data_IF_649505971998
#
_entry.id   IF_649505971998
#
_cell.length_a   1.000
_cell.length_b   1.000
_cell.length_c   1.000
_cell.angle_alpha   90.00
_cell.angle_beta   90.00
_cell.angle_gamma   90.00
#
_symmetry.space_group_name_H-M   'P 1'
#
loop_
_entity.id
_entity.type
_entity.pdbx_description
1 polymer ?
#
# COMPACT_ATOMS: atom_id res chain seq x y z
N UNK A 1 7.76 4.36 -26.83
CA UNK A 1 8.09 4.05 -25.53
C UNK A 1 6.32 4.78 -24.52
N UNK A 2 5.99 3.68 -24.05
CA UNK A 2 4.81 4.69 -23.14
C UNK A 2 5.51 4.83 -21.99
N UNK A 3 4.48 6.40 -22.08
CA UNK A 3 5.09 7.20 -20.63
C UNK A 3 5.36 6.09 -19.33
N UNK A 4 6.47 6.62 -18.71
CA UNK A 4 6.64 6.12 -17.25
C UNK A 4 6.24 7.40 -16.26
N UNK A 5 6.51 6.82 -14.87
CA UNK A 5 6.53 7.70 -13.87
C UNK A 5 8.45 7.85 -13.34
N UNK A 6 8.28 9.08 -13.06
CA UNK A 6 9.38 9.14 -12.43
C UNK A 6 9.57 8.53 -10.87
N UNK A 7 11.39 7.80 -10.35
CA UNK A 7 11.12 7.43 -8.91
C UNK A 7 11.71 8.97 -8.29
N UNK A 8 10.67 9.84 -7.52
CA UNK A 8 11.09 11.00 -6.56
C UNK A 8 10.61 10.09 -5.48
N UNK A 9 10.93 11.68 -4.53
CA UNK A 9 10.55 11.35 -2.99
C UNK A 9 9.43 11.54 -2.89
N UNK A 10 7.90 12.01 -3.62
CA UNK A 10 6.99 12.27 -3.61
C UNK A 10 6.25 10.76 -3.71
N UNK A 11 5.03 10.52 -2.96
CA UNK A 11 4.48 9.19 -3.53
C UNK A 11 3.65 9.65 -4.40
N UNK A 12 2.83 8.71 -5.63
CA UNK A 12 1.67 8.30 -6.00
C UNK A 12 0.61 8.29 -5.29
N UNK A 13 -0.67 9.10 -5.99
CA UNK A 13 -1.74 8.82 -4.62
C UNK A 13 -3.07 8.60 -5.80
N UNK A 14 -3.64 7.26 -5.57
CA UNK A 14 -5.25 7.45 -5.99
C UNK A 14 -5.99 7.63 -5.39
N UNK A 15 -6.79 8.85 -4.85
CA UNK A 15 -7.86 9.04 -4.28
C UNK A 15 -9.30 9.52 -4.71
N UNK A 16 -10.45 8.56 -4.90
CA UNK A 16 -11.50 9.05 -5.59
C UNK A 16 -11.54 8.99 -6.99
N UNK A 17 -10.96 8.33 -7.62
CA UNK A 17 -9.98 7.67 -8.97
C UNK A 17 -9.67 9.04 -9.70
N UNK A 18 -8.67 10.02 -8.80
CA UNK A 18 -7.92 10.93 -9.23
C UNK A 18 -6.23 10.76 -8.36
N UNK A 19 -5.43 10.51 -9.87
CA UNK A 19 -4.03 10.55 -9.57
C UNK A 19 -3.49 12.03 -9.31
N UNK A 20 -2.61 11.81 -8.22
CA UNK A 20 -2.19 12.91 -7.34
C UNK A 20 -0.50 12.56 -7.70
N UNK A 21 0.53 13.26 -7.48
CA UNK A 21 1.74 13.59 -6.67
C UNK A 21 1.59 14.18 -5.25
N UNK A 22 1.68 13.47 -4.19
CA UNK A 22 1.63 13.91 -2.84
C UNK A 22 3.03 14.04 -1.94
N UNK A 23 3.16 15.42 -1.38
CA UNK A 23 4.51 15.34 -0.18
C UNK A 23 3.89 14.83 0.71
N UNK A 24 4.75 13.76 1.79
CA UNK A 24 4.07 13.06 2.72
C UNK A 24 4.12 13.84 3.39
N UNK A 25 5.45 14.70 3.71
CA UNK A 25 5.21 15.59 5.31
C UNK A 25 4.47 16.45 5.19
N UNK A 26 4.08 17.40 4.40
CA UNK A 26 3.07 18.37 3.94
C UNK A 26 1.76 18.18 3.50
N UNK A 27 1.44 16.71 2.87
CA UNK A 27 0.45 16.61 2.43
C UNK A 27 0.09 17.11 1.12
N UNK A 28 0.31 18.34 0.71
CA UNK A 28 0.32 18.92 -0.37
C UNK A 28 0.59 17.87 -1.49
N UNK A 29 0.08 18.54 -2.41
CA UNK A 29 -0.62 17.56 -3.88
C UNK A 29 -0.53 18.50 -5.13
N UNK A 30 -0.10 18.18 -6.17
CA UNK A 30 -0.17 18.07 -7.35
C UNK A 30 -1.29 16.87 -8.29
N UNK A 31 -2.37 17.20 -8.66
CA UNK A 31 -2.94 16.71 -9.90
C UNK A 31 -2.18 16.38 -10.91
N UNK A 32 -2.27 14.64 -11.04
CA UNK A 32 -1.35 14.15 -12.15
C UNK A 32 -2.47 13.89 -13.50
N UNK A 33 -3.88 13.01 -13.21
CA UNK A 33 -4.65 12.73 -13.87
C UNK A 33 -6.14 12.68 -13.08
N UNK A 34 -7.02 13.39 -13.51
CA UNK A 34 -8.29 13.54 -13.00
C UNK A 34 -9.72 12.67 -12.94
N UNK A 35 -8.51 11.98 -14.05
CA UNK A 35 -9.74 10.84 -14.21
C UNK A 35 -9.08 9.49 -14.08
N UNK A 36 -9.02 8.49 -13.26
CA UNK A 36 -8.35 6.85 -13.34
C UNK A 36 -9.53 5.92 -14.08
N UNK A 37 -9.32 5.58 -15.16
CA UNK A 37 -11.04 4.69 -15.73
C UNK A 37 -10.97 3.30 -14.87
N UNK A 38 -11.29 3.09 -13.76
CA UNK A 38 -11.05 1.66 -12.96
C UNK A 38 -11.66 2.52 -11.71
N UNK A 39 -11.36 0.97 -11.25
CA UNK A 39 -11.66 1.38 -9.24
C UNK A 39 -10.10 0.89 -8.43
N UNK A 40 -9.09 1.39 -9.17
CA UNK A 40 -7.66 0.99 -8.34
C UNK A 40 -7.50 0.83 -7.00
N UNK A 41 -7.32 -0.05 -6.94
CA UNK A 41 -7.00 -0.48 -5.38
C UNK A 41 -4.74 -1.67 -5.46
N UNK A 42 -5.10 -1.41 -4.40
CA UNK A 42 -3.43 -1.95 -4.21
C UNK A 42 -2.21 -0.91 -4.98
N UNK A 43 -2.27 -0.26 -5.35
CA UNK A 43 -1.37 0.78 -5.93
C UNK A 43 0.09 0.24 -5.79
N UNK A 44 1.08 0.41 -6.77
CA UNK A 44 2.35 -0.42 -6.17
C UNK A 44 3.38 0.73 -7.36
N UNK A 45 4.31 0.90 -7.68
CA UNK A 45 5.57 1.72 -7.75
C UNK A 45 6.49 0.37 -8.35
N UNK A 46 6.72 0.22 -9.48
CA UNK A 46 7.45 -1.07 -10.01
C UNK A 46 8.61 -0.79 -10.11
N UNK A 47 9.86 -0.56 -9.17
CA UNK A 47 11.12 -0.18 -9.45
C UNK A 47 12.03 -0.23 -11.06
N UNK A 48 11.88 -1.90 -11.75
CA UNK A 48 11.90 -2.58 -12.54
C UNK A 48 12.01 -1.73 -14.25
N UNK A 49 11.06 -1.06 -13.95
CA UNK A 49 10.31 -0.54 -15.10
C UNK A 49 9.85 0.54 -15.04
N UNK A 50 10.05 1.42 -13.96
CA UNK A 50 9.17 2.73 -13.40
C UNK A 50 7.44 2.93 -13.85
N UNK A 51 6.59 1.77 -13.70
CA UNK A 51 5.33 1.73 -13.94
C UNK A 51 4.70 1.87 -12.76
N UNK A 52 3.46 2.22 -12.67
CA UNK A 52 2.61 2.30 -11.29
C UNK A 52 1.78 0.96 -11.64
N UNK A 53 1.57 -0.25 -11.11
CA UNK A 53 0.21 -1.35 -10.73
C UNK A 53 -0.43 -1.15 -9.97
N UNK A 54 -1.70 -1.64 -10.00
CA UNK A 54 -2.52 -1.90 -9.08
C UNK A 54 -3.48 -2.94 -9.59
N UNK A 55 -4.80 -3.29 -8.57
CA UNK A 55 -5.71 -3.96 -9.12
C UNK A 55 -7.04 -3.38 -9.46
N UNK A 56 -7.92 -3.90 -10.88
CA UNK A 56 -9.21 -3.18 -11.23
C UNK A 56 -9.58 -4.61 -10.86
N UNK A 57 -10.72 -4.44 -9.87
CA UNK A 57 -11.11 -5.88 -9.20
C UNK A 57 -11.00 -6.98 -9.28
N UNK A 58 -10.54 -8.27 -10.04
CA UNK A 58 -9.59 -9.16 -10.17
C UNK A 58 -8.78 -9.08 -11.45
N UNK A 59 -7.93 -8.18 -11.49
CA UNK A 59 -6.99 -7.72 -12.78
C UNK A 59 -5.91 -7.12 -12.27
N UNK A 60 -5.15 -7.47 -12.44
CA UNK A 60 -3.40 -6.72 -12.19
C UNK A 60 -3.58 -5.87 -13.63
N UNK A 61 -4.03 -4.26 -13.07
CA UNK A 61 -3.57 -3.79 -14.69
C UNK A 61 -2.32 -2.46 -14.11
N UNK A 62 -1.87 -2.02 -15.33
CA UNK A 62 -0.82 -1.19 -14.82
C UNK A 62 -1.83 0.48 -15.68
N UNK A 63 -1.11 1.21 -14.54
CA UNK A 63 -1.84 2.81 -14.56
C UNK A 63 -1.12 3.72 -15.79
N UNK A 64 -1.45 4.56 -16.35
CA UNK A 64 -0.37 5.29 -17.25
C UNK A 64 -0.92 6.88 -16.75
N UNK A 65 0.30 7.14 -17.08
CA UNK A 65 0.38 8.77 -16.86
C UNK A 65 -1.30 9.53 -17.22
N UNK A 66 -1.62 9.15 -18.27
CA UNK A 66 -3.19 9.55 -19.17
C UNK A 66 -4.15 9.24 -18.02
N UNK A 67 -4.19 7.99 -16.97
CA UNK A 67 -5.22 7.84 -15.83
C UNK A 67 -6.17 6.79 -16.68
N UNK A 68 -5.20 6.34 -18.06
CA UNK A 68 -5.81 4.86 -18.77
C UNK A 68 -5.46 3.77 -17.99
N UNK A 69 -5.99 3.06 -18.09
CA UNK A 69 -5.57 1.92 -17.21
C UNK A 69 -5.14 0.62 -18.35
N UNK A 70 -4.57 -0.58 -18.28
CA UNK A 70 -3.77 -1.11 -18.76
C UNK A 70 -4.11 -3.05 -18.42
N UNK A 71 -4.66 -3.77 -19.09
CA UNK A 71 -5.03 -5.19 -18.25
C UNK A 71 -3.46 -5.94 -18.27
N UNK A 72 -3.08 -6.12 -17.14
CA UNK A 72 -1.82 -6.99 -17.53
C UNK A 72 -1.65 -8.53 -17.25
N UNK A 73 -3.15 -9.04 -16.17
CA UNK A 73 -3.07 -10.71 -15.89
C UNK A 73 -4.50 -10.96 -15.29
N UNK A 74 -5.07 -11.67 -14.95
CA UNK A 74 -6.05 -11.82 -14.33
C UNK A 74 -5.76 -12.75 -13.47
N UNK A 75 -6.16 -12.55 -12.09
CA UNK A 75 -6.37 -13.11 -10.86
C UNK A 75 -7.51 -13.99 -11.10
N UNK A 76 -7.10 -15.55 -11.22
CA UNK A 76 -7.88 -16.91 -11.25
C UNK A 76 -8.29 -16.88 -9.27
N UNK A 77 -9.63 -17.74 -9.78
CA UNK A 77 -10.05 -18.05 -8.24
C UNK A 77 -9.01 -18.75 -7.46
N UNK A 78 -8.85 -18.31 -5.90
CA UNK A 78 -8.88 -19.05 -4.92
C UNK A 78 -9.77 -20.29 -4.51
N UNK A 79 -9.44 -21.32 -4.91
CA UNK A 79 -10.42 -22.45 -4.40
C UNK A 79 -12.13 -21.98 -4.90
N UNK A 80 -11.97 -21.71 -6.30
CA UNK A 80 -13.33 -20.98 -6.79
C UNK A 80 -13.91 -19.86 -6.22
N UNK A 81 -13.47 -18.96 -5.73
CA UNK A 81 -13.97 -18.19 -5.07
C UNK A 81 -12.78 -16.82 -5.93
N UNK A 82 -13.87 -15.87 -6.16
CA UNK A 82 -13.13 -14.77 -6.47
C UNK A 82 -12.11 -13.97 -6.08
N UNK A 83 -10.79 -13.93 -6.21
CA UNK A 83 -9.45 -13.43 -5.77
C UNK A 83 -9.64 -11.88 -5.93
N UNK A 84 -10.25 -11.03 -4.98
CA UNK A 84 -10.67 -9.20 -5.31
C UNK A 84 -9.91 -8.55 -4.24
N UNK A 85 -8.28 -8.91 -4.33
CA UNK A 85 -7.57 -7.94 -3.03
C UNK A 85 -7.77 -6.45 -3.07
N UNK A 86 -7.52 -6.09 -2.08
CA UNK A 86 -7.31 -4.56 -1.53
C UNK A 86 -5.99 -3.91 -1.10
N UNK A 87 -5.07 -4.90 -1.11
CA UNK A 87 -3.42 -4.51 -0.75
C UNK A 87 -2.73 -4.83 -1.54
N UNK A 88 -1.63 -3.87 -1.35
CA UNK A 88 -0.57 -4.74 -2.81
C UNK A 88 0.76 -3.62 -1.89
N UNK A 89 1.80 -4.35 -2.41
CA UNK A 89 3.49 -4.22 -2.18
C UNK A 89 4.07 -4.37 -3.18
N UNK A 90 5.67 -4.04 -3.56
CA UNK A 90 6.25 -4.75 -4.62
C UNK A 90 7.69 -4.90 -3.70
N UNK A 91 8.41 -5.56 -4.22
CA UNK A 91 9.48 -5.33 -3.87
C UNK A 91 11.22 -4.80 -5.05
N UNK A 92 12.01 -5.11 -4.84
CA UNK A 92 12.73 -4.45 -5.82
C UNK A 92 12.95 -5.16 -6.79
N UNK A 93 12.34 -6.63 -7.17
CA UNK A 93 13.00 -7.45 -7.77
C UNK A 93 11.50 -7.68 -9.00
N UNK A 94 10.07 -6.85 -8.53
CA UNK A 94 9.48 -6.93 -8.95
C UNK A 94 8.08 -7.85 -8.79
N UNK A 95 8.73 -8.74 -7.86
CA UNK A 95 7.73 -9.51 -7.42
C UNK A 95 6.48 -8.60 -6.59
N UNK A 96 5.18 -8.68 -6.49
CA UNK A 96 3.98 -7.78 -6.60
C UNK A 96 3.24 -8.75 -5.37
N UNK A 97 3.55 -8.38 -4.26
CA UNK A 97 2.41 -9.18 -3.35
C UNK A 97 1.21 -7.94 -3.41
N UNK A 98 0.26 -9.39 -3.45
CA UNK A 98 -1.50 -8.89 -3.42
C UNK A 98 -2.04 -9.45 -2.44
N UNK A 99 -3.24 -8.97 -1.57
CA UNK A 99 -3.83 -9.36 -0.49
C UNK A 99 -5.27 -8.96 -0.33
N UNK A 100 -5.94 -9.93 0.35
CA UNK A 100 -7.47 -9.33 0.69
C UNK A 100 -7.29 -9.42 2.81
N UNK A 101 -7.48 -7.84 2.75
CA UNK A 101 -7.26 -7.51 3.81
C UNK A 101 -6.00 -8.25 5.01
N UNK A 102 -5.19 -8.76 4.15
CA UNK A 102 -4.05 -9.05 4.98
C UNK A 102 -3.75 -10.70 5.28
N UNK A 103 -4.88 -11.42 4.97
CA UNK A 103 -5.51 -12.52 5.00
C UNK A 103 -4.79 -13.59 4.16
N UNK A 104 -5.69 -13.80 3.04
CA UNK A 104 -5.12 -13.81 2.06
C UNK A 104 -4.26 -13.67 1.00
N UNK A 105 -3.31 -14.02 0.56
CA UNK A 105 -2.18 -13.86 -0.40
C UNK A 105 -1.67 -14.46 -1.46
N UNK A 106 -1.75 -13.68 -2.83
CA UNK A 106 -0.71 -14.35 -3.76
C UNK A 106 0.31 -13.10 -4.04
N UNK A 107 1.20 -13.77 -4.84
CA UNK A 107 2.52 -13.08 -5.62
C UNK A 107 2.66 -13.00 -6.70
N UNK A 108 3.11 -12.24 -7.41
CA UNK A 108 2.68 -11.90 -8.94
C UNK A 108 4.20 -11.17 -9.51
N UNK A 109 4.67 -12.21 -10.31
CA UNK A 109 5.89 -11.83 -11.09
C UNK A 109 5.24 -10.51 -11.91
N UNK A 110 5.68 -9.14 -12.08
CA UNK A 110 5.98 -7.86 -12.43
C UNK A 110 7.55 -7.89 -12.79
N UNK A 111 8.36 -8.42 -12.96
CA UNK A 111 9.70 -7.94 -13.78
C UNK A 111 9.48 -7.94 -15.25
N UNK A 112 9.57 -7.03 -15.68
CA UNK A 112 10.23 -7.17 -17.51
C UNK A 112 10.95 -8.01 -18.06
N UNK A 113 11.90 -8.55 -17.39
CA UNK A 113 12.72 -9.20 -17.58
C UNK A 113 12.43 -10.79 -17.08
N UNK A 114 11.50 -11.15 -17.06
CA UNK A 114 10.63 -12.60 -16.79
C UNK A 114 10.67 -13.47 -17.63
N UNK A 115 10.36 -14.61 -18.12
CA UNK A 115 10.02 -15.57 -18.85
C UNK A 115 8.30 -15.73 -19.09
N UNK A 116 7.73 -15.35 -18.06
CA UNK A 116 6.46 -15.16 -17.30
C UNK A 116 5.55 -13.86 -16.81
N UNK A 117 5.83 -12.86 -16.97
CA UNK A 117 5.43 -11.86 -16.90
C UNK A 117 3.66 -12.02 -16.16
N UNK A 118 3.37 -11.49 -15.14
CA UNK A 118 2.34 -11.81 -14.83
C UNK A 118 1.43 -13.40 -14.16
N UNK A 119 2.41 -14.11 -13.97
CA UNK A 119 2.53 -15.22 -13.34
C UNK A 119 2.57 -15.03 -11.82
N UNK A 120 1.55 -16.16 -11.20
CA UNK A 120 1.48 -16.60 -9.76
C UNK A 120 2.15 -17.01 -9.72
N UNK A 121 3.63 -16.14 -8.32
CA UNK A 121 4.79 -17.04 -8.15
C UNK A 121 4.35 -18.03 -7.01
N UNK A 122 3.74 -17.55 -6.16
CA UNK A 122 3.27 -18.11 -4.65
C UNK A 122 1.80 -17.41 -4.16
N UNK A 123 0.88 -18.55 -3.11
CA UNK A 123 0.15 -18.01 -2.41
C UNK A 123 0.18 -18.64 -0.76
N UNK A 124 -0.85 -17.57 -0.40
CA UNK A 124 -1.09 -18.91 1.08
C UNK A 124 -1.95 -17.68 1.62
N UNK A 125 -2.10 -18.42 2.95
CA UNK A 125 -3.08 -17.59 4.33
C UNK A 125 -2.12 -17.29 5.33
N UNK A 126 -2.78 -15.75 5.42
CA UNK A 126 -1.52 -15.11 7.01
C UNK A 126 -2.31 -15.61 8.13
N UNK A 127 -1.47 -15.62 9.23
CA UNK A 127 -1.98 -15.52 10.50
C UNK A 127 -2.20 -14.20 11.21
N UNK A 128 -2.85 -14.24 12.07
CA UNK A 128 -2.79 -13.06 12.97
C UNK A 128 -2.68 -13.02 14.49
N UNK A 129 -2.31 -11.78 15.58
CA UNK A 129 -2.25 -12.16 16.66
C UNK A 129 -3.61 -12.51 17.53
N UNK A 130 -3.77 -13.47 18.71
CA UNK A 130 -4.72 -13.71 19.42
C UNK A 130 -5.46 -12.68 19.92
N UNK A 131 -5.95 -11.50 19.85
CA UNK A 131 -6.81 -10.45 19.76
C UNK A 131 -7.32 -9.89 19.33
N UNK A 132 -8.47 -10.35 17.97
CA UNK A 132 -8.66 -9.28 16.72
C UNK A 132 -9.55 -8.23 16.97
N UNK A 133 -10.14 -8.65 18.03
CA UNK A 133 -11.33 -7.72 19.10
C UNK A 133 -10.84 -6.40 19.24
N UNK A 134 -9.58 -6.11 19.89
CA UNK A 134 -8.68 -5.11 19.86
C UNK A 134 -8.36 -4.25 19.44
N UNK A 135 -8.33 -4.54 18.06
CA UNK A 135 -7.46 -3.55 16.98
C UNK A 135 -8.64 -3.62 15.63
N UNK A 136 -8.33 -2.73 15.18
CA UNK A 136 -8.52 -2.65 13.43
C UNK A 136 -7.24 -3.42 12.32
N UNK A 137 -7.59 -4.22 11.79
CA UNK A 137 -6.44 -4.81 10.89
C UNK A 137 -6.10 -4.04 9.82
N UNK A 138 -4.88 -3.88 9.35
CA UNK A 138 -4.14 -3.09 8.13
C UNK A 138 -5.02 -3.26 6.86
N UNK A 139 -5.57 -2.30 6.06
CA UNK A 139 -6.03 -2.27 5.08
C UNK A 139 -5.49 -2.01 4.19
N UNK A 140 -4.08 -1.31 4.16
CA UNK A 140 -3.03 -1.03 3.08
C UNK A 140 -1.31 -1.53 4.09
N UNK A 141 -0.56 -1.45 2.98
CA UNK A 141 1.21 -1.71 3.33
C UNK A 141 1.74 -1.60 2.25
N UNK A 142 2.79 -1.27 2.68
CA UNK A 142 4.37 -0.99 2.24
C UNK A 142 5.41 -1.95 2.12
N UNK A 143 5.99 -2.74 1.18
CA UNK A 143 7.12 -2.85 1.50
C UNK A 143 8.60 -2.02 0.99
N UNK A 144 9.74 -2.31 1.99
CA UNK A 144 10.90 -1.47 2.50
C UNK A 144 11.80 -1.96 2.37
N UNK A 145 12.73 -1.77 1.49
CA UNK A 145 14.45 -2.50 1.35
C UNK A 145 15.30 -2.66 2.62
N UNK A 146 14.69 -1.69 3.52
CA UNK A 146 15.07 -1.50 4.87
C UNK A 146 14.83 -3.15 5.60
N UNK A 147 13.81 -3.71 5.78
CA UNK A 147 13.47 -4.75 6.03
C UNK A 147 12.76 -5.90 4.53
N UNK A 148 13.86 -6.59 4.25
CA UNK A 148 13.58 -7.09 2.85
C UNK A 148 12.53 -8.36 2.92
N UNK A 149 12.21 -8.81 4.43
CA UNK A 149 11.62 -9.68 4.40
C UNK A 149 9.65 -9.55 5.29
N UNK A 150 9.73 -8.31 5.43
CA UNK A 150 8.28 -7.85 6.13
C UNK A 150 8.02 -6.95 4.94
N UNK A 151 6.33 -6.78 4.99
CA UNK A 151 5.56 -5.36 4.70
C UNK A 151 5.23 -5.01 6.22
N UNK A 152 4.86 -4.22 6.00
CA UNK A 152 4.85 -3.02 7.19
C UNK A 152 2.93 -2.72 6.90
N UNK A 153 1.93 -2.52 7.60
CA UNK A 153 0.61 -2.20 7.69
C UNK A 153 0.32 -1.48 8.11
N UNK A 154 -0.91 -0.27 8.71
CA UNK A 154 -1.03 0.70 9.87
C UNK A 154 -2.83 -0.25 9.90
N UNK A 155 -3.09 0.02 11.25
CA UNK A 155 -4.35 -0.40 11.62
C UNK A 155 -4.24 0.48 12.93
N UNK A 156 -5.64 0.18 14.01
CA UNK A 156 -5.52 1.16 15.08
C UNK A 156 -6.60 0.40 15.79
N UNK A 157 -5.52 0.76 17.08
CA UNK A 157 -6.09 -0.12 18.43
C UNK A 157 -7.74 0.67 19.31
N UNK A 158 -8.31 0.30 19.01
CA UNK A 158 -9.62 1.20 20.02
C UNK A 158 -10.05 1.07 21.33
N UNK A 159 -9.16 0.33 22.24
CA UNK A 159 -8.75 1.11 23.39
C UNK A 159 -7.93 2.10 24.34
N UNK A 160 -6.83 2.31 23.39
CA UNK A 160 -6.23 3.05 23.20
C UNK A 160 -6.24 4.30 22.51
N UNK A 161 -6.92 3.98 21.59
CA UNK A 161 -6.96 4.98 20.77
C UNK A 161 -6.34 5.67 19.56
N UNK A 162 -5.03 4.97 19.56
CA UNK A 162 -3.73 5.09 18.59
C UNK A 162 -3.89 4.48 17.20
N UNK A 163 -2.73 4.66 16.22
CA UNK A 163 -2.69 4.08 15.30
C UNK A 163 -1.24 2.84 15.71
N UNK A 164 -1.63 1.48 15.03
CA UNK A 164 -1.06 0.47 15.47
C UNK A 164 0.07 0.10 13.90
N UNK A 165 1.24 -0.12 14.44
CA UNK A 165 2.18 -0.01 12.85
C UNK A 165 2.51 -1.68 13.61
N UNK A 166 1.63 -2.64 11.96
CA UNK A 166 1.78 -3.98 11.94
C UNK A 166 2.85 -4.65 11.21
N UNK A 167 3.60 -5.65 11.22
CA UNK A 167 4.52 -6.47 10.89
C UNK A 167 4.10 -7.56 9.89
N UNK A 168 4.38 -8.08 8.90
CA UNK A 168 4.08 -9.51 8.04
C UNK A 168 5.14 -9.99 7.64
N UNK A 169 5.69 -11.31 8.18
CA UNK A 169 6.68 -11.75 8.02
C UNK A 169 6.58 -12.76 6.42
N UNK A 170 6.73 -12.27 5.28
CA UNK A 170 7.02 -13.12 3.75
C UNK A 170 7.73 -14.60 3.99
N UNK A 171 7.97 -15.01 4.87
CA UNK A 171 8.31 -16.86 5.25
C UNK A 171 7.34 -17.17 6.08
N UNK A 172 6.62 -16.59 6.55
CA UNK A 172 5.55 -17.57 7.92
C UNK A 172 4.73 -16.56 7.47
N UNK A 173 4.05 -15.73 6.81
CA UNK A 173 3.00 -15.61 6.42
C UNK A 173 2.37 -14.88 7.90
N UNK A 174 2.98 -14.79 8.85
CA UNK A 174 2.48 -14.39 10.06
C UNK A 174 2.08 -12.60 10.33
N UNK A 175 1.25 -12.10 11.08
CA UNK A 175 1.37 -10.83 11.17
C UNK A 175 1.74 -10.73 12.90
N UNK A 176 2.17 -9.48 12.81
CA UNK A 176 2.21 -9.12 14.04
C UNK A 176 2.23 -7.99 14.24
N UNK A 177 1.89 -7.51 15.90
CA UNK A 177 1.93 -6.16 16.39
C UNK A 177 3.19 -5.50 16.53
N UNK A 178 3.72 -5.01 16.10
CA UNK A 178 5.11 -4.55 15.81
C UNK A 178 5.54 -3.23 16.63
N UNK A 179 4.26 -2.04 16.85
CA UNK A 179 4.64 -0.93 17.53
C UNK A 179 2.82 -0.16 17.38
N UNK A 180 2.87 1.06 18.41
CA UNK A 180 1.84 1.21 18.76
C UNK A 180 2.43 2.96 19.00
N UNK A 181 1.94 3.73 18.13
CA UNK A 181 1.86 5.18 18.39
C UNK A 181 2.20 5.54 19.64
N UNK A 182 2.71 7.32 20.46
CA UNK A 182 2.77 7.46 21.37
C UNK A 182 1.41 8.80 21.62
N UNK A 183 1.10 9.01 20.39
CA UNK A 183 0.13 10.10 20.53
C UNK A 183 -1.17 9.24 19.81
N UNK A 184 -2.56 9.42 20.20
CA UNK A 184 -3.95 8.78 19.93
C UNK A 184 -4.22 9.97 18.61
N UNK A 185 -5.17 9.30 17.95
CA UNK A 185 -5.91 9.51 16.93
C UNK A 185 -7.27 9.28 16.42
N UNK A 186 -8.14 10.20 15.95
CA UNK A 186 -9.46 9.79 14.93
C UNK A 186 -9.52 9.02 14.28
N UNK A 187 -8.52 8.52 13.08
CA UNK A 187 -8.69 7.86 11.98
C UNK A 187 -7.97 5.99 12.32
N UNK A 188 -8.76 5.08 11.91
CA UNK A 188 -8.59 3.87 11.39
C UNK A 188 -8.64 3.32 10.25
N UNK A 189 -8.60 4.23 9.38
CA UNK A 189 -8.71 3.72 7.87
C UNK A 189 -7.42 3.94 7.45
N UNK A 190 -6.31 3.06 6.89
CA UNK A 190 -5.45 3.20 6.16
C UNK A 190 -5.35 2.48 4.78
N UNK A 191 -5.97 3.01 3.85
CA UNK A 191 -5.97 2.49 2.74
C UNK A 191 -4.69 2.82 1.83
N UNK A 192 -4.43 4.11 2.14
CA UNK A 192 -2.92 4.55 1.47
C UNK A 192 -1.38 4.43 2.58
N UNK A 193 -1.05 3.10 1.73
CA UNK A 193 0.56 3.25 3.16
C UNK A 193 1.62 3.02 1.74
N UNK A 194 2.68 3.48 2.28
CA UNK A 194 3.84 3.90 1.65
C UNK A 194 4.78 3.74 2.32
N UNK A 195 6.42 3.33 1.88
CA UNK A 195 7.36 3.10 2.62
C UNK A 195 8.77 3.79 1.74
N UNK A 196 9.84 3.84 2.73
CA UNK A 196 11.15 4.61 1.98
C UNK A 196 12.00 3.79 1.90
N UNK A 197 13.01 4.07 1.58
CA UNK A 197 14.06 3.20 1.63
C UNK A 197 14.98 3.14 2.95
N UNK A 198 14.71 3.76 3.90
CA UNK A 198 15.68 4.21 4.70
C UNK A 198 14.64 3.73 6.38
N UNK A 199 13.54 3.19 5.66
CA UNK A 199 12.72 2.54 6.59
C UNK A 199 11.71 3.36 7.37
N UNK A 200 11.11 4.41 6.46
CA UNK A 200 9.90 5.06 7.24
C UNK A 200 8.56 4.64 6.33
N UNK A 201 7.65 4.68 7.32
CA UNK A 201 6.39 4.22 6.52
C UNK A 201 5.41 5.18 7.25
N UNK A 202 5.38 5.88 6.12
CA UNK A 202 3.77 6.78 6.01
C UNK A 202 2.37 5.57 5.76
N UNK A 203 1.21 5.98 6.35
CA UNK A 203 -0.07 6.01 6.28
C UNK A 203 -0.97 7.52 6.00
N UNK A 204 -1.94 7.67 5.57
CA UNK A 204 -2.99 8.22 5.26
C UNK A 204 -4.20 7.79 5.50
N UNK A 205 -4.71 8.24 6.65
CA UNK A 205 -5.87 8.22 7.20
C UNK A 205 -7.16 8.57 6.25
N UNK A 206 -8.06 7.93 5.35
CA UNK A 206 -9.02 8.49 4.22
C UNK A 206 -10.35 9.23 5.50
N UNK A 207 -10.58 8.89 6.24
CA UNK A 207 -11.46 9.57 7.17
C UNK A 207 -11.56 11.15 7.66
N UNK A 208 -10.09 11.18 8.43
CA UNK A 208 -9.51 12.50 9.31
C UNK A 208 -8.14 13.19 7.61
N UNK A 209 -7.41 12.63 7.17
CA UNK A 209 -6.53 13.25 6.19
C UNK A 209 -5.26 13.22 7.59
N UNK A 210 -5.46 12.64 8.29
CA UNK A 210 -4.32 12.56 9.44
C UNK A 210 -3.33 11.79 8.34
N UNK A 211 -1.68 12.10 8.70
CA UNK A 211 -0.61 11.12 7.82
C UNK A 211 0.09 10.82 9.52
N UNK A 212 0.40 9.89 9.31
CA UNK A 212 1.26 8.99 9.90
C UNK A 212 2.18 8.55 9.81
N UNK A 213 3.37 8.82 10.48
CA UNK A 213 5.05 8.20 10.01
C UNK A 213 5.47 7.46 11.16
N UNK A 214 6.00 6.62 10.57
CA UNK A 214 6.89 5.43 11.72
C UNK A 214 7.94 5.56 11.21
N UNK A 215 9.10 5.35 11.75
CA UNK A 215 10.59 4.80 11.57
C UNK A 215 10.95 3.46 12.52
N UNK A 216 11.17 2.24 11.23
CA UNK A 216 11.01 0.91 11.78
C UNK A 216 12.09 0.87 12.93
N UNK A 217 13.01 1.84 12.96
CA UNK A 217 14.10 1.84 13.78
C UNK A 217 14.25 2.24 15.07
N UNK A 218 13.15 3.16 15.48
CA UNK A 218 12.50 3.46 16.46
C UNK A 218 11.06 3.56 16.17
N UNK A 219 10.00 2.46 16.53
CA UNK A 219 8.87 2.55 15.96
C UNK A 219 7.50 3.07 17.09
N UNK A 220 8.53 3.45 18.20
CA UNK A 220 7.66 4.13 19.24
C UNK A 220 7.56 5.66 19.45
N UNK A 221 8.34 6.18 18.79
CA UNK A 221 8.55 8.12 18.42
C UNK A 221 7.33 8.04 16.94
N UNK A 222 6.13 7.40 16.62
CA UNK A 222 5.64 7.94 15.58
C UNK A 222 5.07 9.42 15.82
N UNK A 223 5.19 9.99 14.42
CA UNK A 223 4.92 11.48 14.14
C UNK A 223 3.18 11.54 13.14
N UNK A 224 2.73 12.49 13.60
CA UNK A 224 0.95 12.50 13.32
C UNK A 224 1.30 13.87 12.96
N UNK A 225 1.07 14.04 11.34
CA UNK A 225 0.68 15.28 10.94
C UNK A 225 -0.73 15.31 10.51
N UNK A 226 -1.75 16.13 11.26
CA UNK A 226 -3.18 16.57 11.69
C UNK A 226 -3.85 17.05 10.48
N UNK A 227 -4.48 16.30 9.56
CA UNK A 227 -5.73 16.81 8.49
C UNK A 227 -4.52 17.26 7.19
N UNK A 228 -3.34 17.19 7.36
CA UNK A 228 -2.60 17.03 5.95
C UNK A 228 -2.80 16.26 4.90
N UNK A 229 -3.30 15.48 5.23
CA UNK A 229 -3.24 14.50 3.99
C UNK A 229 -4.68 14.67 3.31
N UNK A 230 -5.36 14.06 2.45
CA UNK A 230 -6.17 14.31 1.95
C UNK A 230 -7.25 13.33 2.11
N UNK A 231 -8.77 13.83 2.46
CA UNK A 231 -10.10 13.15 3.08
C UNK A 231 -10.54 12.47 2.01
N UNK A 232 -10.86 11.10 1.74
CA UNK A 232 -11.94 10.54 0.76
C UNK A 232 -13.14 10.81 0.60
N UNK A 233 -14.06 11.06 -0.21
CA UNK A 233 -15.56 11.75 0.14
C UNK A 233 -16.49 10.89 -0.28
N UNK A 234 -16.11 9.56 -1.43
CA UNK A 234 -16.91 8.52 -1.19
C UNK A 234 -16.95 7.54 -0.32
N UNK A 235 -18.25 6.76 -0.31
CA UNK A 235 -18.84 5.93 0.55
C UNK A 235 -18.81 4.28 -0.53
N UNK A 236 -17.76 3.15 -0.07
CA UNK A 236 -16.57 2.86 0.55
C UNK A 236 -15.50 4.36 0.03
N UNK A 237 -14.90 4.64 1.78
CA UNK A 237 -13.65 5.50 1.24
C UNK A 237 -12.41 4.65 0.13
N UNK A 238 -12.15 5.17 -0.38
CA UNK A 238 -11.37 4.42 -1.66
C UNK A 238 -10.19 5.11 -1.78
N UNK A 239 -8.78 4.81 -1.67
CA UNK A 239 -7.71 5.33 -1.47
C UNK A 239 -6.31 4.66 -1.47
N UNK A 240 -5.68 4.56 -2.40
CA UNK A 240 -4.38 3.72 -2.50
C UNK A 240 -2.99 4.20 -3.03
N UNK A 241 -2.04 4.08 -2.51
CA UNK A 241 -0.62 4.79 -2.76
C UNK A 241 1.06 3.84 -3.02
N UNK A 242 1.43 5.11 -3.83
CA UNK A 242 2.48 3.92 -4.23
C UNK A 242 3.63 5.04 -4.06
N UNK A 243 4.95 4.29 -3.69
CA UNK A 243 6.05 5.16 -3.78
C UNK A 243 7.21 4.50 -4.11
N UNK A 244 8.38 5.16 -5.23
CA UNK A 244 9.34 4.48 -5.24
C UNK A 244 9.99 3.67 -4.05
N UNK A 245 10.45 2.42 -3.79
CA UNK A 245 10.95 2.77 -2.78
C UNK A 245 12.60 2.20 -2.57
N UNK A 246 13.16 2.67 -3.31
CA UNK A 246 14.37 3.08 -3.82
C UNK A 246 14.87 4.69 -3.07
N UNK A 247 14.13 5.36 -3.05
CA UNK A 247 14.11 6.52 -2.57
C UNK A 247 14.00 6.68 -0.75
N UNK A 248 14.82 7.56 -0.09
CA UNK A 248 14.78 7.75 1.24
C UNK A 248 14.01 8.83 1.96
N UNK A 249 13.60 8.98 3.01
CA UNK A 249 12.99 9.94 3.75
C UNK A 249 13.55 11.15 3.64
N UNK A 250 13.48 12.38 3.24
CA UNK A 250 13.84 13.64 2.78
C UNK A 250 13.39 14.67 3.71
#
# INVERSE_FOLDING_TARGET
MSPTFPCIPEAYLIQDNTLYRIDLPTGRRTVLSASIKGNVQALVYNPTDQNLYGVDFNRVVRILPSGEIQPIAELRTLKGKDFVPNMGAIDSRGQYWLSIYGREYITIDLNPGSLFPGAILNRGVSTFPSQLARWSFPTGWAWSPWDMQAVYGMGYDYQSRRTVLFRWQSRTGRWEVFSEADTGIHGDLFGAVVATRDGIIYGMDDNTGDIVRFNISDPHRAVVNRRAGPVSRRVPKVSTAARCPMVEDR
#
